data_IF_010064088699
#
_entry.id   IF_010064088699
#
_cell.length_a   1.000
_cell.length_b   1.000
_cell.length_c   1.000
_cell.angle_alpha   90.00
_cell.angle_beta   90.00
_cell.angle_gamma   90.00
#
_symmetry.space_group_name_H-M   'P 1'
#
loop_
_entity.id
_entity.type
_entity.pdbx_description
1 polymer ?
#
# COMPACT_ATOMS: atom_id res chain seq x y z
N UNK A 1 -7.47 29.95 -10.81
CA UNK A 1 -7.96 29.05 -9.74
C UNK A 1 -7.28 28.69 -8.68
N UNK A 2 -7.55 29.11 -7.26
CA UNK A 2 -7.14 29.60 -6.46
C UNK A 2 -5.83 28.41 -5.45
N UNK A 3 -4.83 28.45 -5.09
CA UNK A 3 -3.97 27.67 -4.82
C UNK A 3 -4.38 26.49 -3.90
N UNK A 4 -5.52 26.75 -3.01
CA UNK A 4 -6.37 26.12 -1.84
C UNK A 4 -6.90 25.23 -2.74
N UNK A 5 -7.52 25.45 -3.80
CA UNK A 5 -8.94 24.61 -5.05
C UNK A 5 -7.58 23.08 -5.54
N UNK A 6 -6.42 23.97 -5.70
CA UNK A 6 -5.63 22.88 -6.16
C UNK A 6 -5.12 21.70 -5.42
N UNK A 7 -4.45 22.47 -4.33
CA UNK A 7 -4.15 21.17 -3.09
C UNK A 7 -5.60 20.77 -2.96
N UNK A 8 -6.90 20.91 -2.63
CA UNK A 8 -7.74 20.43 -2.49
C UNK A 8 -7.64 19.09 -3.20
N UNK A 9 -7.99 19.92 -4.94
CA UNK A 9 -8.21 18.48 -5.68
C UNK A 9 -6.92 17.32 -6.28
N UNK A 10 -5.46 18.12 -6.06
CA UNK A 10 -4.20 17.06 -5.16
C UNK A 10 -4.78 16.18 -4.47
N UNK A 11 -5.05 16.53 -3.07
CA UNK A 11 -4.88 15.59 -2.56
C UNK A 11 -6.31 14.57 -2.32
N UNK A 12 -7.32 14.57 -2.94
CA UNK A 12 -8.59 14.28 -3.37
C UNK A 12 -7.87 12.84 -4.41
N UNK A 13 -7.41 13.43 -5.54
CA UNK A 13 -6.83 12.34 -6.10
C UNK A 13 -5.37 11.39 -5.58
N UNK A 14 -4.53 11.87 -4.95
CA UNK A 14 -3.94 10.87 -3.93
C UNK A 14 -4.46 10.25 -3.13
N UNK A 15 -5.64 10.56 -2.24
CA UNK A 15 -6.01 9.82 -1.54
C UNK A 15 -7.13 8.69 -2.68
N UNK A 16 -7.61 9.03 -3.46
CA UNK A 16 -7.85 8.02 -3.98
C UNK A 16 -7.41 6.97 -4.95
N UNK A 17 -5.95 7.51 -5.31
CA UNK A 17 -5.25 6.55 -5.66
C UNK A 17 -4.28 5.34 -4.24
N UNK A 18 -4.28 5.85 -3.22
CA UNK A 18 -3.70 5.00 -2.35
C UNK A 18 -4.95 4.22 -1.94
N UNK A 19 -6.26 4.52 -1.91
CA UNK A 19 -7.24 3.37 -1.69
C UNK A 19 -7.26 2.47 -2.58
N UNK A 20 -7.09 2.77 -4.09
CA UNK A 20 -7.20 1.48 -5.21
C UNK A 20 -5.95 1.10 -4.96
N UNK A 21 -4.80 1.34 -4.77
CA UNK A 21 -3.43 0.75 -4.54
C UNK A 21 -3.59 -0.35 -3.49
N UNK A 22 -4.16 0.12 -2.41
CA UNK A 22 -4.51 -0.38 -1.42
C UNK A 22 -5.38 -2.02 -1.50
N UNK A 23 -6.36 -1.59 -2.29
CA UNK A 23 -7.54 -2.91 -2.58
C UNK A 23 -6.87 -3.58 -3.64
N UNK A 24 -5.83 -3.08 -4.11
CA UNK A 24 -4.71 -4.17 -6.07
C UNK A 24 -4.01 -5.00 -4.31
N UNK A 25 -3.24 -4.52 -3.54
CA UNK A 25 -2.62 -5.20 -2.85
C UNK A 25 -3.58 -5.81 -2.01
N UNK A 26 -4.37 -5.79 -1.01
CA UNK A 26 -5.56 -6.93 -0.79
C UNK A 26 -5.53 -7.95 -1.25
N UNK A 27 -6.15 -7.59 -2.99
CA UNK A 27 -6.41 -8.59 -3.07
C UNK A 27 -5.27 -9.93 -3.78
N UNK A 28 -4.02 -8.82 -3.99
CA UNK A 28 -3.02 -9.81 -4.55
C UNK A 28 -2.57 -10.84 -3.41
N UNK A 29 -2.11 -10.36 -1.84
CA UNK A 29 -2.69 -10.98 -1.13
C UNK A 29 -3.25 -12.30 -0.67
N UNK A 30 -4.45 -12.20 -1.02
CA UNK A 30 -5.57 -13.24 -0.90
C UNK A 30 -5.69 -13.74 -2.32
N UNK A 31 -5.16 -13.75 -3.68
CA UNK A 31 -4.89 -14.60 -4.62
C UNK A 31 -3.22 -15.46 -4.11
N UNK A 32 -2.47 -14.80 -3.49
CA UNK A 32 -1.31 -15.91 -3.23
C UNK A 32 -1.55 -16.83 -2.47
N UNK A 33 -3.12 -16.30 -1.00
CA UNK A 33 -3.27 -17.79 -0.01
C UNK A 33 -4.40 -18.26 -1.03
N UNK A 34 -5.08 -18.30 -1.65
CA UNK A 34 -5.41 -19.26 -2.58
C UNK A 34 -5.02 -20.35 -3.09
N UNK A 35 -3.92 -19.59 -4.22
CA UNK A 35 -2.63 -20.12 -4.97
C UNK A 35 -1.84 -21.29 -4.08
N UNK A 36 -1.50 -21.07 -2.68
CA UNK A 36 -1.27 -21.63 -1.72
C UNK A 36 -1.81 -23.10 -1.08
N UNK A 37 -3.18 -22.52 -1.08
CA UNK A 37 -4.28 -23.82 -1.34
C UNK A 37 -4.23 -25.01 -2.41
N UNK A 38 -4.64 -23.85 -3.03
CA UNK A 38 -4.26 -24.95 -4.33
C UNK A 38 -2.84 -25.35 -5.42
N UNK A 39 -2.23 -25.87 -4.47
CA UNK A 39 -0.39 -26.68 -4.66
C UNK A 39 -0.09 -25.41 -6.16
N UNK A 40 -0.67 -24.19 -6.16
CA UNK A 40 -0.11 -23.33 -7.50
C UNK A 40 1.15 -21.87 -7.09
N UNK A 41 1.81 -22.08 -7.67
CA UNK A 41 2.95 -21.37 -7.95
C UNK A 41 2.70 -20.00 -7.20
N UNK A 42 3.38 -19.12 -5.89
CA UNK A 42 3.42 -18.54 -5.23
C UNK A 42 3.67 -17.27 -5.78
N UNK A 43 3.31 -15.85 -5.42
CA UNK A 43 3.50 -15.11 -5.82
C UNK A 43 5.01 -14.67 -5.40
N UNK A 44 5.92 -14.04 -6.38
CA UNK A 44 7.13 -13.49 -5.67
C UNK A 44 7.12 -12.44 -4.82
N UNK A 45 8.08 -12.34 -3.42
CA UNK A 45 7.95 -11.48 -2.27
C UNK A 45 8.24 -9.89 -3.33
N UNK A 46 9.17 -9.89 -4.55
CA UNK A 46 9.33 -8.69 -5.08
C UNK A 46 8.13 -7.88 -5.51
N UNK A 47 6.89 -8.81 -5.87
CA UNK A 47 5.89 -8.33 -6.68
C UNK A 47 5.08 -7.30 -5.52
N UNK A 48 4.67 -8.58 -4.33
CA UNK A 48 4.32 -7.66 -3.27
C UNK A 48 5.03 -6.62 -2.63
N UNK A 49 6.52 -6.66 -2.70
CA UNK A 49 7.07 -5.72 -2.54
C UNK A 49 6.92 -4.23 -3.20
N UNK A 50 6.74 -3.98 -4.81
CA UNK A 50 6.88 -2.90 -5.38
C UNK A 50 5.51 -2.48 -5.43
N UNK A 51 4.34 -3.39 -5.25
CA UNK A 51 2.86 -2.80 -5.09
C UNK A 51 3.00 -2.13 -3.70
N UNK A 52 3.17 -2.56 -2.82
CA UNK A 52 3.70 -1.74 -1.63
C UNK A 52 4.30 -0.41 -1.44
N UNK A 53 5.43 -0.55 -2.55
CA UNK A 53 6.04 1.05 -2.77
C UNK A 53 5.38 1.99 -3.34
N UNK A 54 4.28 1.28 -4.68
CA UNK A 54 3.78 2.17 -5.29
C UNK A 54 2.46 2.30 -4.84
N UNK A 55 2.20 2.91 -4.22
CA UNK A 55 1.33 3.17 -2.81
C UNK A 55 0.29 2.22 -2.34
N UNK A 56 0.36 1.23 -2.02
CA UNK A 56 -0.12 -0.24 -1.83
C UNK A 56 0.18 -0.51 -0.14
N UNK A 57 0.73 0.79 0.62
CA UNK A 57 1.49 0.14 1.78
C UNK A 57 0.53 -0.31 2.95
N UNK A 58 -0.45 0.27 2.90
CA UNK A 58 -1.46 -0.03 3.55
C UNK A 58 -2.30 -0.79 3.46
N UNK A 59 -2.67 -1.42 2.40
CA UNK A 59 -3.41 -2.92 1.87
C UNK A 59 -2.21 -3.95 2.17
N UNK A 60 -1.06 -3.48 2.03
CA UNK A 60 0.10 -4.52 1.81
C UNK A 60 0.09 -4.97 3.60
N UNK A 61 0.30 -4.06 4.31
CA UNK A 61 0.24 -4.48 5.61
C UNK A 61 -1.06 -4.71 6.34
N UNK A 62 -2.27 -4.70 5.87
CA UNK A 62 -3.70 -5.51 6.14
C UNK A 62 -3.68 -6.61 6.11
N UNK A 63 -3.18 -6.92 4.17
CA UNK A 63 -2.92 -7.83 3.77
C UNK A 63 -2.00 -9.12 4.12
N UNK A 64 -0.94 -8.63 4.83
CA UNK A 64 0.05 -9.38 5.73
C UNK A 64 -0.62 -9.71 7.06
N UNK A 65 -0.84 -9.23 7.51
CA UNK A 65 -1.90 -9.49 9.11
C UNK A 65 -3.03 -10.14 8.69
N UNK A 66 -3.72 -10.30 7.71
CA UNK A 66 -4.90 -10.73 7.98
C UNK A 66 -4.54 -12.54 7.09
N UNK A 67 -3.85 -12.77 6.54
CA UNK A 67 -3.64 -13.79 5.68
C UNK A 67 -2.25 -14.19 6.53
N UNK A 68 -1.06 -13.74 7.27
CA UNK A 68 0.01 -14.07 8.60
C UNK A 68 1.13 -14.53 7.02
N UNK A 69 0.95 -13.84 6.07
CA UNK A 69 2.05 -14.47 5.12
C UNK A 69 3.30 -13.65 5.20
N UNK A 70 4.39 -14.95 5.01
CA UNK A 70 5.75 -14.09 5.18
C UNK A 70 5.83 -13.41 6.22
N UNK A 71 5.34 -12.85 7.57
CA UNK A 71 5.89 -12.74 8.81
C UNK A 71 7.26 -12.50 9.18
N UNK A 72 7.91 -13.76 8.64
CA UNK A 72 8.93 -14.11 9.15
C UNK A 72 10.25 -13.25 8.51
N UNK A 73 9.90 -12.73 7.39
CA UNK A 73 11.28 -11.58 6.88
C UNK A 73 10.93 -10.16 7.34
N UNK A 74 12.21 -9.94 8.25
CA UNK A 74 12.35 -8.73 8.68
C UNK A 74 12.52 -7.49 7.67
N UNK A 75 13.17 -7.79 6.32
CA UNK A 75 12.98 -7.04 5.08
C UNK A 75 11.56 -6.84 4.89
N UNK A 76 11.02 -7.26 5.08
CA UNK A 76 9.54 -7.52 4.40
C UNK A 76 8.64 -6.50 5.31
N UNK A 77 8.96 -6.34 6.54
CA UNK A 77 8.23 -5.88 6.90
C UNK A 77 8.85 -4.49 7.35
N UNK A 78 10.14 -4.27 6.81
CA UNK A 78 10.86 -3.00 7.15
C UNK A 78 10.49 -2.49 6.21
N UNK A 79 10.22 -2.98 4.49
CA UNK A 79 9.87 -2.02 3.62
C UNK A 79 8.49 -1.64 3.84
N UNK A 80 7.66 -2.72 4.03
CA UNK A 80 6.14 -2.11 4.39
C UNK A 80 6.18 -0.95 5.65
N UNK A 81 6.64 -0.98 6.64
CA UNK A 81 6.99 0.35 7.43
C UNK A 81 7.19 1.99 6.94
N UNK A 82 8.30 1.29 6.13
CA UNK A 82 8.93 3.00 6.11
C UNK A 82 8.34 3.39 4.85
N UNK A 83 7.63 2.34 3.94
CA UNK A 83 6.27 3.06 3.23
C UNK A 83 4.89 3.82 3.30
N UNK A 84 4.59 3.13 4.87
CA UNK A 84 3.37 3.72 5.21
C UNK A 84 4.11 4.91 5.83
N UNK A 85 5.28 5.07 6.34
CA UNK A 85 5.59 6.45 6.93
C UNK A 85 5.77 7.59 5.42
N UNK A 86 6.27 6.89 4.72
CA UNK A 86 6.48 7.76 3.23
C UNK A 86 5.19 8.41 3.17
N UNK A 87 4.15 7.46 2.97
CA UNK A 87 3.10 7.83 2.39
C UNK A 87 1.91 8.74 3.24
N UNK A 88 2.45 8.65 4.49
CA UNK A 88 2.03 9.34 5.54
C UNK A 88 2.22 10.84 5.48
N UNK A 89 3.69 10.91 5.33
CA UNK A 89 4.30 12.37 5.54
C UNK A 89 4.04 13.03 4.19
N UNK A 90 3.91 12.29 2.97
CA UNK A 90 3.49 12.85 2.13
C UNK A 90 1.64 13.71 2.31
N UNK A 91 0.61 12.54 2.73
CA UNK A 91 -0.12 13.10 3.07
C UNK A 91 -0.42 14.19 3.77
N UNK A 92 0.11 14.31 4.74
CA UNK A 92 0.73 15.48 5.77
C UNK A 92 1.10 16.71 5.42
N UNK A 93 1.93 16.69 4.53
CA UNK A 93 2.65 17.92 3.51
C UNK A 93 1.56 18.69 2.59
N UNK A 94 0.72 17.45 2.35
CA UNK A 94 -0.47 17.98 1.15
C UNK A 94 -1.64 19.07 1.93
N UNK A 95 -1.82 18.08 3.18
CA UNK A 95 -2.85 18.81 3.92
C UNK A 95 -1.97 20.05 4.46
N UNK A 96 -1.30 20.09 5.13
CA UNK A 96 -0.47 21.02 5.70
C UNK A 96 -0.50 22.77 4.97
N UNK A 97 -0.55 21.96 3.34
CA UNK A 97 -0.48 23.44 2.00
C UNK A 97 -1.84 23.62 2.09
N UNK A 98 -3.13 22.81 2.44
CA UNK A 98 -4.21 22.72 2.06
C UNK A 98 -5.02 24.02 3.13
N UNK A 99 -4.56 24.11 4.74
CA UNK A 99 -5.07 24.77 5.39
C UNK A 99 -3.95 25.70 5.79
#
# INVERSE_FOLDING_TARGET
MNYDTYYKILTIIYCAYLLIASLVMLMMYKNDKKRAINGSARIKEKNLLLGSILGGAIGSFIGRLLFHHKTDKKYFSLVIYLNLVLEALVLVLLVTKLV
#
